data_IF_117280113268
#
_entry.id   IF_117280113268
#
_cell.length_a   1.000
_cell.length_b   1.000
_cell.length_c   1.000
_cell.angle_alpha   90.00
_cell.angle_beta   90.00
_cell.angle_gamma   90.00
#
_symmetry.space_group_name_H-M   'P 1'
#
loop_
_entity.id
_entity.type
_entity.pdbx_description
1 polymer ?
#
# COMPACT_ATOMS: atom_id res chain seq x y z
N UNK A 1 7.22 -4.98 -6.90
CA UNK A 1 6.88 -4.45 -5.65
C UNK A 1 7.34 -5.10 -4.65
N UNK A 2 8.13 -6.02 -4.25
CA UNK A 2 8.33 -6.94 -2.81
C UNK A 2 9.79 -6.24 -2.80
N UNK A 3 10.32 -6.57 -3.73
CA UNK A 3 11.42 -5.61 -3.60
C UNK A 3 11.57 -3.99 -3.19
N UNK A 4 11.20 -3.71 -3.50
CA UNK A 4 10.39 -2.08 -3.10
C UNK A 4 10.62 -1.99 -1.32
N UNK A 5 9.47 -2.92 -1.18
CA UNK A 5 9.33 -3.45 0.49
C UNK A 5 10.03 -3.85 1.29
N UNK A 6 11.42 -4.80 0.22
CA UNK A 6 12.33 -5.32 1.26
C UNK A 6 13.61 -4.28 1.52
N UNK A 7 13.79 -3.37 0.61
CA UNK A 7 14.69 -1.98 0.67
C UNK A 7 14.65 -1.16 1.43
N UNK A 8 15.47 -1.48 2.61
CA UNK A 8 15.11 -0.81 3.98
C UNK A 8 15.42 0.61 3.81
N UNK A 9 15.70 1.54 2.57
CA UNK A 9 15.92 2.79 2.39
C UNK A 9 14.63 3.48 1.80
N UNK A 10 13.46 2.32 1.42
CA UNK A 10 12.28 3.40 1.20
C UNK A 10 11.33 2.83 2.23
N UNK A 11 10.00 3.89 2.15
CA UNK A 11 8.91 3.97 3.33
C UNK A 11 8.12 2.96 2.68
N UNK A 12 8.03 1.35 2.76
CA UNK A 12 7.18 0.71 2.92
C UNK A 12 7.47 -0.80 3.06
N UNK A 13 6.89 -1.56 3.41
CA UNK A 13 7.54 -2.76 4.41
C UNK A 13 8.80 -2.26 5.25
N UNK A 14 10.07 -3.17 4.74
CA UNK A 14 11.64 -3.14 5.80
C UNK A 14 11.69 -1.79 5.55
N UNK A 15 12.15 -0.48 6.95
CA UNK A 15 12.70 0.60 6.60
C UNK A 15 11.32 1.42 6.71
N UNK A 16 9.83 1.29 6.80
CA UNK A 16 8.58 2.15 6.81
C UNK A 16 9.20 3.38 8.10
N UNK A 17 8.54 4.23 7.96
CA UNK A 17 8.49 5.34 8.91
C UNK A 17 7.38 4.65 10.16
N UNK A 18 7.59 5.39 11.31
CA UNK A 18 7.00 5.08 12.49
C UNK A 18 5.75 5.74 12.91
N UNK A 19 4.74 5.46 13.42
CA UNK A 19 3.87 5.67 14.09
C UNK A 19 4.15 6.67 15.29
N UNK A 20 3.16 7.21 16.04
CA UNK A 20 3.11 7.97 17.14
C UNK A 20 3.60 7.14 18.31
N UNK A 21 3.35 5.98 18.74
CA UNK A 21 3.45 4.52 19.32
C UNK A 21 5.55 3.81 19.16
N UNK A 22 5.96 4.59 18.07
CA UNK A 22 6.96 3.89 17.68
C UNK A 22 6.98 2.46 17.20
N UNK A 23 5.75 2.31 16.52
CA UNK A 23 5.30 0.80 15.67
C UNK A 23 5.26 1.38 14.31
N UNK A 24 5.76 0.20 13.11
CA UNK A 24 5.37 0.34 11.88
C UNK A 24 3.82 -0.29 11.82
N UNK A 25 2.91 0.52 10.95
CA UNK A 25 1.50 0.23 10.16
C UNK A 25 2.25 0.72 8.86
N UNK A 26 1.82 -0.71 7.94
CA UNK A 26 1.85 -0.39 6.33
C UNK A 26 0.34 -0.72 5.69
N UNK A 27 0.44 -0.14 4.60
CA UNK A 27 -1.00 0.19 3.75
C UNK A 27 -0.48 -0.31 2.55
N UNK A 28 -1.05 -1.15 1.93
CA UNK A 28 -0.75 -0.66 0.37
C UNK A 28 -2.13 -1.36 -0.65
N UNK A 29 -1.92 -0.87 -1.63
CA UNK A 29 -3.21 -1.21 -2.79
C UNK A 29 -2.92 -1.57 -4.03
N UNK A 30 -3.47 -2.46 -4.96
CA UNK A 30 -3.23 -2.71 -6.13
C UNK A 30 -4.51 -2.59 -7.15
N UNK A 31 -4.67 -2.57 -8.18
CA UNK A 31 -6.01 -2.55 -9.22
C UNK A 31 -4.95 -3.06 -10.49
N UNK A 32 -6.03 -3.37 -11.22
CA UNK A 32 -6.38 -3.95 -12.15
C UNK A 32 -7.11 -3.72 -13.36
N UNK A 33 -6.68 -3.27 -14.67
CA UNK A 33 -7.32 -2.21 -15.50
C UNK A 33 -8.35 -2.60 -16.29
N UNK A 34 -8.51 -4.34 -16.74
CA UNK A 34 -9.22 -5.12 -17.40
C UNK A 34 -10.85 -5.08 -17.07
N UNK A 35 -10.87 -5.60 -15.76
CA UNK A 35 -12.04 -5.73 -14.72
C UNK A 35 -12.26 -4.61 -13.68
N UNK A 36 -11.28 -3.82 -13.51
CA UNK A 36 -11.17 -2.58 -12.41
C UNK A 36 -11.42 -3.56 -11.11
N UNK A 37 -11.05 -4.69 -11.17
CA UNK A 37 -10.56 -5.30 -9.69
C UNK A 37 -9.59 -5.05 -8.87
N UNK A 38 -10.06 -4.73 -7.86
CA UNK A 38 -9.22 -4.03 -6.69
C UNK A 38 -8.66 -4.13 -5.87
N UNK A 39 -7.86 -4.09 -4.67
CA UNK A 39 -7.64 -4.39 -3.70
C UNK A 39 -6.47 -4.38 -2.97
N UNK A 40 -6.98 -4.30 -1.48
CA UNK A 40 -6.24 -3.08 -0.31
C UNK A 40 -6.38 -3.64 0.81
N UNK A 41 -5.03 -2.97 1.48
CA UNK A 41 -4.60 -3.32 3.12
C UNK A 41 -4.45 -2.02 4.00
N UNK A 42 -4.76 -1.94 4.94
CA UNK A 42 -4.59 -0.75 5.90
C UNK A 42 -4.11 -1.32 7.47
N UNK A 43 -3.22 -0.69 7.97
CA UNK A 43 -2.47 -0.65 9.53
C UNK A 43 -2.18 -1.87 9.68
N UNK A 44 -1.65 -2.57 8.66
CA UNK A 44 -1.00 -4.25 8.58
C UNK A 44 0.02 -4.26 9.56
N UNK A 45 0.57 -5.09 10.66
CA UNK A 45 2.02 -5.13 10.76
C UNK A 45 2.53 -5.96 11.14
N UNK A 46 1.80 -7.45 10.74
CA UNK A 46 2.93 -8.42 10.83
C UNK A 46 2.66 -9.93 9.05
N UNK A 47 2.04 -8.95 7.96
CA UNK A 47 2.43 -9.21 6.49
C UNK A 47 3.86 -9.26 6.43
N UNK A 48 4.64 -9.90 5.73
CA UNK A 48 5.84 -9.53 5.28
C UNK A 48 6.10 -8.66 4.17
N UNK A 49 4.88 -8.64 3.15
CA UNK A 49 4.64 -8.06 1.91
C UNK A 49 3.18 -7.30 1.70
N UNK A 50 2.76 -6.44 2.45
CA UNK A 50 1.47 -5.76 2.25
C UNK A 50 1.00 -5.46 0.79
N UNK A 51 1.71 -5.50 0.16
CA UNK A 51 1.16 -5.89 -1.37
C UNK A 51 0.79 -7.37 -2.01
N UNK A 52 1.15 -8.06 -1.49
CA UNK A 52 0.97 -9.63 -1.88
C UNK A 52 -0.60 -9.39 -1.11
N UNK A 53 -0.67 -9.31 0.22
CA UNK A 53 -2.06 -9.50 0.63
C UNK A 53 -3.08 -8.89 0.14
N UNK A 54 -2.95 -7.15 -0.35
CA UNK A 54 -3.93 -6.43 -1.15
C UNK A 54 -4.20 -7.52 -2.44
N UNK A 55 -2.87 -8.03 -3.18
CA UNK A 55 -3.36 -9.28 -4.14
C UNK A 55 -4.34 -10.16 -4.21
N UNK A 56 -4.38 -10.53 -2.61
CA UNK A 56 -4.83 -11.87 -2.39
C UNK A 56 -6.45 -11.29 -2.19
N UNK A 57 -6.82 -9.95 -1.36
CA UNK A 57 -7.55 -9.21 -1.50
C UNK A 57 -8.58 -9.05 -2.73
N UNK A 58 -7.89 -9.14 -3.78
CA UNK A 58 -8.29 -8.39 -5.31
C UNK A 58 -8.90 -9.87 -5.87
N UNK A 59 -7.98 -10.77 -5.65
CA UNK A 59 -8.43 -12.52 -6.08
C UNK A 59 -9.24 -12.82 -5.80
N UNK A 60 -9.36 -12.63 -4.60
CA UNK A 60 -10.86 -13.41 -3.57
C UNK A 60 -11.72 -12.41 -3.71
N UNK A 61 -11.73 -11.17 -4.24
CA UNK A 61 -12.57 -10.45 -4.68
C UNK A 61 -13.84 -10.24 -4.39
N UNK A 62 -14.66 -10.64 -2.43
CA UNK A 62 -15.37 -10.43 -2.13
C UNK A 62 -15.43 -8.83 -1.76
N UNK A 63 -14.59 -8.66 -1.24
CA UNK A 63 -14.21 -7.22 -0.85
C UNK A 63 -13.03 -6.68 -1.14
N UNK A 64 -12.75 -5.27 -1.07
CA UNK A 64 -11.60 -4.45 -1.72
C UNK A 64 -10.77 -3.49 -0.58
N UNK A 65 -11.47 -3.92 0.72
CA UNK A 65 -10.02 -3.12 1.58
C UNK A 65 -10.94 -3.66 3.00
N UNK A 66 -9.47 -4.49 3.25
CA UNK A 66 -9.44 -4.89 4.92
C UNK A 66 -8.57 -4.45 5.95
N UNK A 67 -8.38 -4.25 7.08
CA UNK A 67 -7.78 -3.42 8.04
C UNK A 67 -7.40 -4.37 8.81
N UNK A 68 -5.87 -3.97 9.91
CA UNK A 68 -5.49 -4.09 10.89
C UNK A 68 -5.65 -5.54 11.09
N UNK A 69 -5.77 -6.25 12.41
CA UNK A 69 -6.30 -7.90 12.70
C UNK A 69 -6.97 -8.89 11.80
N UNK A 70 -7.80 -7.72 11.54
CA UNK A 70 -9.03 -8.50 10.18
C UNK A 70 -8.09 -9.39 8.69
N UNK A 71 -7.67 -8.05 8.41
CA UNK A 71 -6.75 -8.01 7.37
C UNK A 71 -5.23 -8.89 7.84
N UNK A 72 -4.69 -9.24 9.04
CA UNK A 72 -3.75 -10.40 9.72
C UNK A 72 -4.21 -11.78 9.30
N UNK A 73 -5.79 -11.73 9.94
CA UNK A 73 -6.41 -13.02 9.74
C UNK A 73 -6.21 -13.20 8.58
N UNK A 74 -6.91 -12.97 7.53
CA UNK A 74 -7.51 -13.16 6.00
C UNK A 74 -5.64 -13.33 5.46
N UNK A 75 -4.55 -12.94 6.23
CA UNK A 75 -3.86 -13.14 5.20
C UNK A 75 -3.23 -14.84 5.91
N UNK A 76 -3.38 -14.97 7.12
CA UNK A 76 -2.83 -16.29 7.54
C UNK A 76 -3.89 -17.14 7.13
N UNK A 77 -5.05 -16.98 6.82
CA UNK A 77 -5.94 -17.87 6.15
C UNK A 77 -6.05 -18.39 4.76
N UNK A 78 -4.92 -17.47 4.01
CA UNK A 78 -4.29 -17.53 2.49
C UNK A 78 -3.15 -18.29 2.73
N UNK A 79 -2.59 -18.61 3.75
CA UNK A 79 -1.14 -18.75 3.57
C UNK A 79 -0.11 -18.15 3.09
N UNK A 80 -0.09 -16.80 3.58
CA UNK A 80 0.40 -15.60 3.19
C UNK A 80 1.86 -15.76 4.22
N UNK A 81 3.43 -15.11 3.66
CA UNK A 81 4.26 -14.82 4.84
C UNK A 81 3.91 -13.64 6.09
N UNK A 82 3.58 -14.39 7.37
CA UNK A 82 3.74 -13.88 8.58
C UNK A 82 5.04 -13.73 8.88
N UNK A 83 5.21 -12.06 9.80
CA UNK A 83 6.49 -11.85 10.43
C UNK A 83 6.11 -11.24 11.43
N UNK A 84 7.15 -11.04 12.48
CA UNK A 84 7.52 -10.16 13.51
C UNK A 84 7.72 -8.64 13.41
N UNK A 85 7.14 -8.08 13.55
CA UNK A 85 6.76 -6.66 13.54
C UNK A 85 8.18 -5.94 13.31
N UNK A 86 8.84 -5.88 14.72
CA UNK A 86 10.63 -5.84 14.37
C UNK A 86 11.29 -5.70 13.24
N UNK A 87 11.09 -6.81 12.23
CA UNK A 87 11.78 -6.51 11.00
C UNK A 87 11.57 -5.45 10.39
N UNK A 88 10.66 -5.13 10.61
CA UNK A 88 10.39 -3.62 9.68
C UNK A 88 11.07 -2.18 10.16
N UNK A 89 11.89 -2.14 11.17
CA UNK A 89 12.71 -1.81 12.06
C UNK A 89 14.15 -1.44 12.17
N UNK A 90 14.81 -1.76 10.65
CA UNK A 90 15.96 -1.75 10.55
C UNK A 90 16.69 -0.38 11.21
N UNK A 91 16.23 0.91 11.39
CA UNK A 91 17.15 1.84 11.77
C UNK A 91 16.13 2.41 12.21
N UNK A 92 15.91 2.78 13.46
CA UNK A 92 14.95 3.73 14.12
C UNK A 92 14.73 4.69 14.44
N UNK A 93 16.04 5.08 14.20
CA UNK A 93 16.75 6.95 14.22
C UNK A 93 16.41 7.42 13.18
N UNK A 94 16.43 6.64 11.84
CA UNK A 94 16.34 7.37 10.25
C UNK A 94 14.80 7.43 10.15
N UNK A 95 14.16 6.07 10.62
CA UNK A 95 12.47 5.94 10.19
C UNK A 95 11.62 7.00 11.52
N UNK A 96 12.15 7.33 12.56
CA UNK A 96 11.49 8.54 13.02
C UNK A 96 11.86 9.93 12.17
N UNK A 97 12.63 10.20 11.24
CA UNK A 97 13.29 11.46 10.94
C UNK A 97 13.21 11.45 9.37
N UNK A 98 12.23 10.17 9.08
CA UNK A 98 11.88 10.08 7.56
C UNK A 98 10.95 11.36 7.39
N UNK A 99 11.09 12.33 6.89
CA UNK A 99 10.28 13.34 6.61
C UNK A 99 9.82 13.57 5.48
N UNK A 100 8.19 13.90 5.52
CA UNK A 100 7.15 13.86 4.01
C UNK A 100 6.87 12.17 4.35
N UNK A 101 5.82 12.14 2.66
CA UNK A 101 5.33 10.55 2.78
C UNK A 101 5.75 10.08 1.05
N UNK A 102 7.15 9.81 1.61
CA UNK A 102 7.35 8.87 0.87
C UNK A 102 7.15 7.61 0.50
N UNK A 103 6.49 7.19 -0.48
CA UNK A 103 5.61 5.75 -1.08
C UNK A 103 6.55 5.32 -2.12
N UNK A 104 6.20 4.20 -2.25
CA UNK A 104 6.42 3.15 -3.41
C UNK A 104 5.20 2.55 -4.46
N UNK A 105 5.22 2.83 -5.62
CA UNK A 105 4.56 2.33 -6.49
C UNK A 105 4.93 1.98 -7.74
N UNK A 106 4.32 1.53 -8.33
CA UNK A 106 4.19 1.14 -9.62
C UNK A 106 3.76 0.99 -10.63
N UNK A 107 3.36 0.98 -12.02
CA UNK A 107 2.21 0.63 -12.99
C UNK A 107 3.24 0.24 -14.00
N UNK A 108 2.26 -0.38 -14.56
CA UNK A 108 3.16 -1.40 -15.44
C UNK A 108 2.02 -1.67 -17.07
N UNK A 109 2.28 -2.28 -17.64
CA UNK A 109 1.61 -2.42 -19.24
C UNK A 109 2.18 -4.11 -19.98
N UNK A 110 1.40 -4.99 -19.84
CA UNK A 110 1.72 -5.51 -20.56
C UNK A 110 2.17 -6.02 -22.10
N UNK A 111 2.16 -6.96 -22.86
CA UNK A 111 1.76 -7.41 -24.39
C UNK A 111 0.49 -7.05 -24.61
N UNK A 112 -0.13 -7.46 -24.25
CA UNK A 112 -1.62 -7.70 -24.45
C UNK A 112 -2.29 -6.46 -24.06
N UNK A 113 -1.39 -5.39 -23.60
CA UNK A 113 -1.86 -4.31 -23.33
C UNK A 113 -2.42 -4.25 -21.95
N UNK A 114 -2.67 -4.82 -21.22
CA UNK A 114 -3.46 -4.37 -19.64
C UNK A 114 -2.62 -4.19 -19.06
N UNK A 115 -3.53 -3.23 -18.79
CA UNK A 115 -2.76 -2.38 -16.88
C UNK A 115 -3.08 -2.66 -15.97
N UNK A 116 -1.90 -2.95 -15.16
CA UNK A 116 -2.01 -2.57 -13.34
C UNK A 116 -1.11 -1.73 -12.67
N UNK A 117 -1.57 -1.29 -11.28
CA UNK A 117 -1.24 -0.43 -10.43
C UNK A 117 -0.87 -1.27 -9.11
N UNK A 118 0.25 -0.72 -8.61
CA UNK A 118 0.54 -1.46 -6.89
C UNK A 118 1.19 -0.25 -6.63
N UNK A 119 0.85 0.04 -4.81
CA UNK A 119 1.41 0.71 -4.00
C UNK A 119 1.12 0.93 -2.60
N UNK A 120 2.42 0.89 -1.84
CA UNK A 120 2.77 0.73 -0.58
C UNK A 120 3.46 1.52 0.27
N UNK A 121 2.82 1.75 1.49
CA UNK A 121 3.61 2.89 1.73
C UNK A 121 3.97 2.50 3.84
N UNK A 122 4.71 2.92 4.54
CA UNK A 122 4.31 3.32 5.64
C UNK A 122 3.58 4.19 6.75
N UNK A 123 3.36 5.06 5.55
CA UNK A 123 2.28 6.22 5.77
C UNK A 123 3.08 7.30 5.78
N UNK A 124 3.16 7.97 7.03
CA UNK A 124 3.52 9.58 7.59
C UNK A 124 4.61 9.54 8.50
N UNK A 125 5.34 9.96 8.93
CA UNK A 125 6.13 9.49 10.10
C UNK A 125 5.72 10.33 11.54
N UNK A 126 5.55 9.90 12.47
CA UNK A 126 4.59 10.40 13.65
C UNK A 126 2.98 10.22 13.70
N UNK A 127 2.34 9.83 12.56
CA UNK A 127 0.91 9.34 12.31
C UNK A 127 0.55 8.72 13.42
N UNK A 128 -0.88 9.07 14.11
CA UNK A 128 -1.54 8.32 14.68
C UNK A 128 -1.77 6.95 14.33
N UNK A 129 -1.57 6.49 15.37
CA UNK A 129 -1.83 5.18 15.06
C UNK A 129 -3.25 4.56 14.32
N UNK A 130 -3.15 3.63 13.38
CA UNK A 130 -4.00 3.49 13.06
C UNK A 130 -5.11 4.45 11.91
N UNK A 131 -4.11 5.95 11.76
CA UNK A 131 -4.18 6.90 10.22
C UNK A 131 -4.15 5.78 9.04
N UNK A 132 -4.95 6.33 8.21
CA UNK A 132 -4.86 5.73 6.35
C UNK A 132 -4.56 6.77 5.53
N UNK A 133 -3.51 6.64 4.87
CA UNK A 133 -3.53 7.45 3.54
C UNK A 133 -4.63 6.87 2.64
N UNK A 134 -3.44 7.36 1.35
CA UNK A 134 -4.22 7.01 0.00
C UNK A 134 -4.03 6.12 -1.08
N UNK A 135 -2.98 5.52 -0.37
CA UNK A 135 -1.95 4.70 -1.17
C UNK A 135 -3.36 3.17 -1.44
N UNK A 136 -3.67 3.18 -0.26
CA UNK A 136 -4.50 1.85 0.03
C UNK A 136 -5.75 1.43 -1.51
N UNK A 137 -6.07 2.88 -1.15
CA UNK A 137 -7.56 3.34 -1.47
C UNK A 137 -8.10 3.71 -3.20
N UNK A 138 -8.41 2.85 -4.21
CA UNK A 138 -8.95 2.77 -5.18
C UNK A 138 -9.57 3.91 -5.95
N UNK A 139 -8.81 4.88 -6.85
CA UNK A 139 -9.62 6.36 -7.28
C UNK A 139 -8.46 7.46 -6.40
N UNK A 140 -7.70 7.27 -5.06
CA UNK A 140 -7.37 8.62 -4.35
C UNK A 140 -5.59 8.21 -4.46
N UNK A 141 -4.71 6.90 -4.17
CA UNK A 141 -3.69 7.16 -4.27
C UNK A 141 -3.32 5.93 -5.44
N UNK A 142 -4.22 5.32 -5.91
CA UNK A 142 -3.67 4.03 -7.33
C UNK A 142 -5.58 4.36 -7.91
N UNK A 143 -5.09 4.06 -9.49
CA UNK A 143 -5.98 3.60 -10.40
C UNK A 143 -5.80 3.11 -11.59
N UNK A 144 -6.06 2.20 -12.27
CA UNK A 144 -5.77 1.67 -13.69
C UNK A 144 -7.55 1.34 -14.33
N UNK A 145 -7.39 1.63 -15.47
CA UNK A 145 -7.98 0.94 -16.19
C UNK A 145 -7.79 1.20 -17.99
N UNK A 146 -7.88 -0.44 -18.45
CA UNK A 146 -6.90 -0.42 -20.07
C UNK A 146 -7.36 0.71 -20.46
N UNK A 147 -8.64 0.80 -20.81
CA UNK A 147 -9.18 2.19 -21.73
C UNK A 147 -8.53 3.74 -21.74
N UNK A 148 -7.79 4.31 -20.69
CA UNK A 148 -7.89 5.18 -19.84
C UNK A 148 -6.55 5.86 -19.42
N UNK A 149 -5.78 4.38 -18.89
CA UNK A 149 -4.62 4.23 -18.26
C UNK A 149 -3.98 4.27 -16.92
N UNK A 150 -3.11 4.30 -16.07
CA UNK A 150 -2.93 3.80 -14.83
C UNK A 150 -1.52 4.59 -14.06
N UNK A 151 -2.11 4.99 -12.86
CA UNK A 151 -1.71 6.03 -11.93
C UNK A 151 -1.14 5.59 -10.67
N UNK A 152 -0.15 6.02 -9.87
CA UNK A 152 0.27 5.85 -8.81
C UNK A 152 0.53 7.28 -7.90
N UNK A 153 0.31 7.30 -6.95
CA UNK A 153 1.18 8.86 -6.05
C UNK A 153 1.72 8.52 -4.86
N UNK A 154 2.47 9.56 -4.68
CA UNK A 154 3.00 9.72 -3.80
C UNK A 154 2.89 11.25 -3.31
N UNK A 155 2.95 11.32 -2.13
CA UNK A 155 2.53 12.90 -1.27
C UNK A 155 1.43 12.78 0.02
N UNK A 156 0.86 13.65 -0.25
CA UNK A 156 0.05 14.42 1.09
C UNK A 156 -1.21 13.51 0.84
N UNK A 157 -1.43 12.62 1.95
CA UNK A 157 -2.64 11.64 1.60
C UNK A 157 -4.25 11.70 1.75
N UNK A 158 -3.99 12.68 2.92
CA UNK A 158 -5.17 13.29 3.28
C UNK A 158 -5.93 14.60 1.59
N UNK A 159 -4.87 15.34 1.09
CA UNK A 159 -5.01 15.88 -0.55
C UNK A 159 -5.42 14.98 -1.29
N UNK A 160 -5.29 13.78 -1.64
CA UNK A 160 -4.88 12.44 -2.61
C UNK A 160 -6.59 11.97 -2.20
N UNK A 161 -7.17 11.84 -1.40
CA UNK A 161 -8.41 11.20 -0.54
C UNK A 161 -9.13 12.33 -0.89
N UNK A 162 -9.32 13.45 -0.07
CA UNK A 162 -10.14 14.26 -0.23
C UNK A 162 -10.40 14.87 -2.04
N UNK A 163 -9.96 15.01 -3.16
CA UNK A 163 -9.63 15.14 -4.14
C UNK A 163 -9.60 13.91 -5.30
N UNK A 164 -9.91 12.77 -4.67
CA UNK A 164 -10.05 11.41 -5.76
C UNK A 164 -8.63 11.53 -6.51
N UNK A 165 -7.66 12.06 -6.00
CA UNK A 165 -6.29 12.71 -7.51
C UNK A 165 -6.28 11.25 -8.72
N UNK A 166 -5.67 10.16 -8.12
CA UNK A 166 -5.68 9.04 -8.83
C UNK A 166 -6.60 9.05 -10.32
N UNK A 167 -8.02 8.71 -9.54
CA UNK A 167 -9.41 8.41 -10.49
C UNK A 167 -9.62 9.89 -11.87
N UNK A 168 -8.75 11.51 -10.98
CA UNK A 168 -9.05 12.29 -11.68
C UNK A 168 -8.13 13.07 -12.60
N UNK A 169 -6.86 11.75 -12.47
CA UNK A 169 -5.83 11.71 -13.61
C UNK A 169 -5.97 11.13 -14.57
N UNK A 170 -6.96 9.66 -14.69
CA UNK A 170 -7.16 8.87 -15.41
C UNK A 170 -8.58 9.19 -16.33
N UNK A 171 -8.76 9.78 -17.60
CA UNK A 171 -9.82 10.50 -18.28
C UNK A 171 -9.48 9.80 -19.73
#
# INVERSE_FOLDING_TARGET
MRHMEDEPLLNAGVGACLNADGEVELDAGVMEGATLRAGGVVCVRDVRHPVDLAVEVMLDGRHVLLSGSGASRFARDHGLEMTDPSIFINNRKRQQRLAGADTVGAVARDADGRLAVAVSTGGISGKLPGRIGDSPIPGAGMYADDLFGAVCGTGQGEAFIRLGLARLMVV
#
